data_IF_620698121492
#
_entry.id   IF_620698121492
#
_cell.length_a   1.000
_cell.length_b   1.000
_cell.length_c   1.000
_cell.angle_alpha   90.00
_cell.angle_beta   90.00
_cell.angle_gamma   90.00
#
_symmetry.space_group_name_H-M   'P 1'
#
loop_
_entity.id
_entity.type
_entity.pdbx_description
1 polymer ?
#
# COMPACT_ATOMS: atom_id res chain seq x y z
N UNK A 1 1.68 20.62 2.64
CA UNK A 1 1.52 20.03 1.34
C UNK A 1 2.29 20.87 0.56
N UNK A 2 3.17 19.78 -0.20
CA UNK A 2 3.83 21.51 -0.93
C UNK A 2 3.40 21.39 -2.36
N UNK A 3 4.18 22.71 -2.92
CA UNK A 3 3.36 22.65 -4.01
C UNK A 3 3.42 21.95 -5.33
N UNK A 4 3.99 21.11 -5.32
CA UNK A 4 3.51 19.65 -5.89
C UNK A 4 3.14 18.75 -5.59
N UNK A 5 1.92 18.98 -4.40
CA UNK A 5 1.22 18.19 -3.53
C UNK A 5 1.45 16.96 -2.84
N UNK A 6 3.14 17.40 -2.42
CA UNK A 6 3.48 15.76 -1.56
C UNK A 6 3.40 16.70 -0.18
N UNK A 7 3.01 15.59 0.79
CA UNK A 7 3.29 15.08 1.83
C UNK A 7 4.99 14.74 2.49
N UNK A 8 5.51 15.42 2.81
CA UNK A 8 6.43 15.58 3.61
C UNK A 8 6.90 14.60 4.83
N UNK A 9 7.73 13.76 4.75
CA UNK A 9 8.06 12.89 6.62
C UNK A 9 9.38 13.37 6.74
N UNK A 10 9.25 14.44 7.77
CA UNK A 10 10.04 15.14 8.03
C UNK A 10 11.15 14.44 9.11
N UNK A 11 11.00 13.18 9.41
CA UNK A 11 11.41 12.55 10.43
C UNK A 11 12.10 11.30 9.94
N UNK A 12 13.86 10.92 9.66
CA UNK A 12 13.98 9.55 8.93
C UNK A 12 13.20 8.06 9.79
N UNK A 13 13.29 7.50 8.93
CA UNK A 13 12.50 6.23 8.92
C UNK A 13 13.56 4.74 9.14
N UNK A 14 14.19 5.42 10.19
CA UNK A 14 16.16 4.50 10.08
C UNK A 14 15.72 3.23 10.13
N UNK A 15 14.64 2.17 11.29
CA UNK A 15 14.53 0.94 11.81
C UNK A 15 14.22 0.03 10.69
N UNK A 16 13.56 0.08 9.94
CA UNK A 16 13.19 -0.77 8.84
C UNK A 16 13.72 -0.89 7.45
N UNK A 17 13.08 0.64 7.04
CA UNK A 17 13.27 1.46 6.00
C UNK A 17 13.88 2.48 5.39
N UNK A 18 15.42 2.36 5.65
CA UNK A 18 16.61 3.33 5.48
C UNK A 18 15.90 4.54 4.32
N UNK A 19 15.24 5.03 5.06
CA UNK A 19 15.40 6.78 4.31
C UNK A 19 15.02 8.08 4.85
N UNK A 20 16.16 9.19 4.61
CA UNK A 20 16.50 10.03 4.77
C UNK A 20 15.34 11.09 4.55
N UNK A 21 15.20 12.39 5.35
CA UNK A 21 14.25 13.01 5.22
C UNK A 21 14.62 14.51 4.69
N UNK A 22 13.76 14.84 3.73
CA UNK A 22 12.06 14.97 3.51
C UNK A 22 11.81 12.95 2.33
N UNK A 23 11.01 12.44 3.04
CA UNK A 23 10.65 11.43 2.20
C UNK A 23 9.30 11.28 2.33
N UNK A 24 8.47 10.60 0.88
CA UNK A 24 7.21 11.01 0.92
C UNK A 24 6.75 9.42 0.99
N UNK A 25 5.31 8.93 0.96
CA UNK A 25 4.56 7.75 1.18
C UNK A 25 3.51 8.05 0.01
N UNK A 26 2.88 6.68 -1.02
CA UNK A 26 1.98 6.38 -1.88
C UNK A 26 1.05 6.27 -0.58
N UNK A 27 1.01 5.53 0.57
CA UNK A 27 0.18 5.28 1.45
C UNK A 27 -0.66 6.79 2.19
N UNK A 28 0.91 8.05 2.39
CA UNK A 28 0.28 8.64 3.08
C UNK A 28 -0.78 10.04 1.73
N UNK A 29 -0.83 9.98 0.44
CA UNK A 29 -0.84 10.66 -0.55
C UNK A 29 -2.45 9.38 -0.58
N UNK A 30 -2.15 8.72 -1.17
CA UNK A 30 -4.17 8.27 -0.66
C UNK A 30 -4.79 8.20 0.29
N UNK A 31 -4.41 8.44 1.26
CA UNK A 31 -5.49 8.38 2.47
C UNK A 31 -5.55 9.56 3.04
N UNK A 32 -4.51 10.78 2.58
CA UNK A 32 -5.02 12.24 2.69
C UNK A 32 -6.12 12.61 1.44
N UNK A 33 -6.09 11.74 0.46
CA UNK A 33 -6.85 12.29 -0.74
C UNK A 33 -8.70 11.71 -0.19
N UNK A 34 -8.00 10.53 0.24
CA UNK A 34 -9.43 9.93 0.94
C UNK A 34 -10.26 10.79 1.85
N UNK A 35 -9.17 11.00 2.58
CA UNK A 35 -9.94 11.81 4.03
C UNK A 35 -10.24 13.03 3.04
N UNK A 36 -9.61 13.96 2.76
CA UNK A 36 -9.75 15.40 2.13
C UNK A 36 -10.92 15.53 1.11
N UNK A 37 -11.60 14.30 0.07
CA UNK A 37 -12.75 14.20 -0.41
C UNK A 37 -13.98 13.82 0.70
N UNK A 38 -13.55 13.19 1.44
CA UNK A 38 -15.07 13.19 2.47
C UNK A 38 -15.43 14.50 3.52
N UNK A 39 -14.26 15.07 3.96
CA UNK A 39 -13.99 16.52 4.20
C UNK A 39 -15.18 17.53 3.44
N UNK A 40 -14.15 17.25 2.21
CA UNK A 40 -14.91 18.50 0.81
C UNK A 40 -16.53 17.89 1.30
N UNK A 41 -17.59 17.18 0.94
CA UNK A 41 -18.64 16.28 1.05
C UNK A 41 -19.35 17.13 2.60
N UNK A 42 -18.60 16.53 3.56
CA UNK A 42 -19.13 17.03 4.54
C UNK A 42 -19.21 18.75 5.02
N UNK A 43 -18.35 19.38 4.78
CA UNK A 43 -18.09 20.68 4.81
C UNK A 43 -18.80 21.37 3.26
N UNK A 44 -18.39 20.72 2.64
CA UNK A 44 -18.95 21.57 1.37
C UNK A 44 -17.99 22.54 0.83
N UNK A 45 -17.14 22.31 0.71
CA UNK A 45 -15.53 23.16 0.63
C UNK A 45 -14.97 22.58 -0.77
N UNK A 46 -14.83 23.29 -1.55
CA UNK A 46 -14.29 23.56 -3.17
C UNK A 46 -12.14 22.95 -2.77
N UNK A 47 -11.97 24.15 -1.86
CA UNK A 47 -10.76 23.87 -1.47
C UNK A 47 -10.32 22.28 -0.84
N UNK A 48 -11.12 21.53 -0.09
CA UNK A 48 -10.87 20.22 0.23
C UNK A 48 -10.46 19.08 -0.99
N UNK A 49 -11.40 19.25 -1.58
CA UNK A 49 -11.35 18.71 -3.10
C UNK A 49 -10.45 18.53 -4.00
N UNK A 50 -10.26 20.53 -4.42
CA UNK A 50 -8.76 20.51 -4.62
C UNK A 50 -7.53 19.95 -3.95
N UNK A 51 -7.26 19.90 -2.83
CA UNK A 51 -6.21 19.71 -1.96
C UNK A 51 -6.29 17.68 -2.98
N UNK A 52 -7.34 17.42 -2.54
CA UNK A 52 -7.51 15.70 -2.79
C UNK A 52 -6.74 15.55 -4.00
N UNK A 53 -7.40 16.24 -4.95
CA UNK A 53 -6.37 16.06 -6.06
C UNK A 53 -5.45 16.11 -6.73
N UNK A 54 -4.85 17.72 -5.89
CA UNK A 54 -3.38 17.73 -6.12
C UNK A 54 -2.73 16.73 -4.94
N UNK A 55 -2.75 15.51 -3.94
CA UNK A 55 -2.34 14.96 -3.04
C UNK A 55 -2.06 13.61 -3.89
N UNK A 56 -2.61 13.33 -5.45
CA UNK A 56 -3.27 12.24 -6.22
C UNK A 56 -1.93 11.98 -7.11
N UNK A 57 -1.68 13.91 -7.73
CA UNK A 57 -0.88 14.02 -8.74
C UNK A 57 0.52 13.06 -8.79
N UNK A 58 1.16 12.96 -7.97
CA UNK A 58 2.27 11.90 -7.73
C UNK A 58 1.88 10.51 -7.93
N UNK A 59 0.78 10.32 -7.51
CA UNK A 59 0.55 8.44 -8.13
C UNK A 59 0.01 8.15 -9.37
N UNK A 60 -0.02 9.29 -10.29
CA UNK A 60 -0.81 9.25 -11.73
C UNK A 60 0.04 9.76 -12.81
N UNK A 61 1.35 10.07 -12.39
CA UNK A 61 2.84 10.43 -12.95
C UNK A 61 3.52 9.59 -13.30
N UNK A 62 4.75 9.56 -14.06
CA UNK A 62 5.91 8.71 -14.46
C UNK A 62 6.91 9.60 -14.30
N UNK A 63 8.15 8.79 -12.91
CA UNK A 63 9.19 9.51 -12.75
C UNK A 63 9.06 10.09 -11.37
N UNK A 64 8.23 9.46 -10.59
CA UNK A 64 8.56 9.60 -9.05
C UNK A 64 8.92 8.15 -8.58
N UNK A 65 9.86 8.75 -7.06
CA UNK A 65 10.01 7.56 -6.92
C UNK A 65 8.92 6.53 -6.03
N UNK A 66 7.91 7.46 -5.54
CA UNK A 66 6.40 6.60 -5.37
C UNK A 66 5.64 5.93 -6.43
N UNK A 67 5.82 5.96 -7.49
CA UNK A 67 5.62 4.63 -8.55
C UNK A 67 7.32 4.02 -9.18
N UNK A 68 6.98 2.57 -8.37
CA UNK A 68 7.92 1.61 -8.98
C UNK A 68 7.35 1.14 -10.43
N UNK A 69 8.07 0.98 -11.45
CA UNK A 69 7.60 0.24 -12.67
C UNK A 69 8.32 -1.10 -12.72
N UNK A 70 7.39 -1.84 -13.10
CA UNK A 70 7.30 -3.41 -12.62
C UNK A 70 7.17 -4.49 -14.06
N UNK A 71 7.63 -5.18 -14.12
CA UNK A 71 7.08 -5.67 -15.75
C UNK A 71 5.48 -6.43 -15.13
N UNK A 72 5.13 -6.42 -14.07
CA UNK A 72 3.62 -6.79 -13.78
C UNK A 72 2.74 -5.20 -13.89
N UNK A 73 3.12 -4.13 -13.91
CA UNK A 73 3.00 -3.02 -14.03
C UNK A 73 3.04 -2.22 -12.77
N UNK A 74 2.80 -0.98 -12.45
CA UNK A 74 3.10 0.05 -11.27
C UNK A 74 2.67 -0.63 -9.94
N UNK A 75 3.87 -0.17 -9.30
CA UNK A 75 3.47 -0.68 -7.58
C UNK A 75 3.53 0.71 -7.12
N UNK A 76 2.75 1.10 -6.49
CA UNK A 76 2.74 2.67 -5.19
C UNK A 76 3.39 2.20 -4.37
N UNK A 77 4.43 3.49 -3.66
CA UNK A 77 5.40 2.99 -2.76
C UNK A 77 4.98 3.51 -1.65
N UNK A 78 4.58 2.95 -0.10
CA UNK A 78 4.74 3.48 0.78
C UNK A 78 6.28 3.71 1.79
N UNK A 79 7.22 3.05 1.34
CA UNK A 79 8.22 3.64 1.17
C UNK A 79 9.15 3.64 0.14
N UNK A 80 9.63 4.62 -0.70
CA UNK A 80 10.06 5.12 -1.70
C UNK A 80 11.44 4.36 -1.84
N UNK A 81 11.92 3.33 -1.04
CA UNK A 81 13.52 2.41 -1.12
C UNK A 81 14.06 2.23 -2.50
N UNK A 82 15.52 1.98 -2.46
CA UNK A 82 16.19 2.14 -3.49
C UNK A 82 17.20 0.40 -2.94
N UNK A 83 16.82 -0.86 -3.63
CA UNK A 83 15.28 -1.15 -4.12
C UNK A 83 14.44 -0.92 -3.71
N UNK A 84 13.40 -0.95 -4.50
CA UNK A 84 11.94 -1.05 -3.90
C UNK A 84 11.53 -2.34 -2.91
N UNK A 85 10.64 -1.95 -2.27
CA UNK A 85 10.42 -3.39 -0.94
C UNK A 85 9.29 -3.38 -1.24
N UNK A 86 8.35 -3.02 -1.96
CA UNK A 86 6.83 -3.12 -2.23
C UNK A 86 5.76 -3.43 -0.96
N UNK A 87 5.45 -2.76 0.01
CA UNK A 87 4.87 -2.88 1.22
C UNK A 87 3.59 -3.28 0.66
N UNK A 88 2.88 -4.21 1.06
CA UNK A 88 1.17 -4.43 0.63
C UNK A 88 0.03 -3.50 0.80
N UNK A 89 0.15 -3.29 2.49
CA UNK A 89 -1.33 -2.49 2.75
C UNK A 89 -0.90 -1.22 2.66
N UNK A 90 0.21 -0.69 2.37
CA UNK A 90 0.06 1.20 1.50
C UNK A 90 0.09 1.38 0.16
N UNK A 91 0.31 0.04 -0.55
CA UNK A 91 0.16 -0.08 -1.93
C UNK A 91 -1.38 0.37 -1.88
N UNK A 92 -2.11 -0.68 -1.19
CA UNK A 92 -3.80 -0.69 -1.48
C UNK A 92 -4.23 0.63 -1.09
N UNK A 93 -3.94 1.39 0.27
CA UNK A 93 -4.46 2.29 0.74
C UNK A 93 -4.02 3.36 -0.19
N UNK A 94 -3.03 3.48 -0.80
CA UNK A 94 -2.89 4.38 -2.23
C UNK A 94 -3.42 4.31 -3.63
N UNK A 95 -3.99 2.96 -3.89
CA UNK A 95 -5.31 2.58 -4.78
C UNK A 95 -6.28 3.21 -4.75
N UNK A 96 -6.84 3.14 -3.25
CA UNK A 96 -8.26 3.27 -2.74
C UNK A 96 -8.28 5.16 -2.85
N UNK A 97 -7.12 5.80 -2.39
CA UNK A 97 -7.16 7.26 -2.86
C UNK A 97 -7.46 7.39 -4.39
N UNK A 98 -6.67 6.85 -5.10
CA UNK A 98 -6.87 6.79 -6.47
C UNK A 98 -8.60 6.49 -7.20
N UNK A 99 -8.93 5.85 -6.55
CA UNK A 99 -9.86 5.16 -6.46
C UNK A 99 -11.61 6.08 -6.10
N UNK A 100 -11.01 6.91 -4.82
CA UNK A 100 -12.07 8.25 -3.96
C UNK A 100 -12.21 8.75 -5.19
N UNK A 101 -10.90 9.51 -5.96
CA UNK A 101 -10.81 10.88 -6.69
C UNK A 101 -11.69 10.50 -8.17
N UNK A 102 -11.24 9.46 -8.21
CA UNK A 102 -11.99 8.80 -9.76
C UNK A 102 -13.17 8.57 -9.65
N UNK A 103 -13.84 8.43 -8.60
CA UNK A 103 -15.35 8.30 -8.41
C UNK A 103 -16.34 9.66 -7.89
N UNK A 104 -15.28 10.61 -7.46
CA UNK A 104 -15.68 11.52 -6.89
C UNK A 104 -15.74 13.51 -7.65
N UNK A 105 -15.02 12.64 -9.19
CA UNK A 105 -14.48 13.77 -9.88
C UNK A 105 -15.26 13.29 -11.47
N UNK A 106 -14.80 14.17 -12.13
CA UNK A 106 -15.03 13.61 -13.75
C UNK A 106 -14.01 14.38 -14.60
N UNK A 107 -14.12 14.21 -15.98
CA UNK A 107 -12.65 14.88 -16.66
C UNK A 107 -11.37 14.00 -16.78
N UNK A 108 -10.63 14.76 -17.23
CA UNK A 108 -9.19 14.40 -17.64
C UNK A 108 -8.78 14.00 -16.12
N UNK A 109 -8.61 14.52 -15.03
CA UNK A 109 -8.29 14.26 -13.46
C UNK A 109 -9.16 12.93 -13.07
N UNK A 110 -10.52 12.81 -13.26
CA UNK A 110 -10.94 11.57 -12.63
C UNK A 110 -10.64 10.34 -13.95
N UNK A 111 -10.17 10.63 -14.93
CA UNK A 111 -9.76 9.46 -15.76
C UNK A 111 -8.48 9.31 -15.87
N UNK A 112 -7.46 10.25 -14.91
CA UNK A 112 -6.43 9.82 -14.92
C UNK A 112 -6.26 8.84 -13.61
N UNK A 113 -6.98 9.14 -12.82
CA UNK A 113 -6.92 8.50 -11.33
C UNK A 113 -7.53 7.62 -11.50
N UNK A 114 -8.93 6.99 -12.40
CA UNK A 114 -8.98 5.96 -13.10
C UNK A 114 -8.20 4.86 -13.77
N UNK A 115 -7.25 5.56 -14.45
CA UNK A 115 -6.26 4.62 -15.25
C UNK A 115 -5.74 3.99 -14.93
N UNK A 116 -4.82 5.40 -13.22
CA UNK A 116 -3.43 5.03 -12.32
C UNK A 116 -4.33 3.70 -11.74
N UNK A 117 -5.53 4.15 -10.80
CA UNK A 117 -6.39 2.53 -9.97
C UNK A 117 -6.28 1.52 -10.66
N UNK A 118 -6.81 1.13 -12.00
CA UNK A 118 -6.74 0.34 -13.20
C UNK A 118 -5.83 -1.20 -13.19
N UNK A 119 -4.70 0.16 -13.60
CA UNK A 119 -3.28 -0.84 -14.37
C UNK A 119 -2.42 -0.93 -12.69
N UNK A 120 -2.73 -0.57 -11.37
CA UNK A 120 -1.96 -0.47 -10.19
C UNK A 120 -2.75 -1.86 -9.53
N UNK A 121 -3.93 -1.78 -9.36
CA UNK A 121 -5.05 -2.86 -9.26
C UNK A 121 -5.05 -4.31 -10.15
N UNK A 122 -4.62 -4.19 -11.10
CA UNK A 122 -4.18 -5.41 -12.29
C UNK A 122 -3.06 -6.03 -11.73
N UNK A 123 -1.89 -5.02 -11.84
CA UNK A 123 -0.12 -5.20 -10.96
C UNK A 123 -0.73 -5.76 -9.78
N UNK A 124 -1.70 -5.30 -8.72
CA UNK A 124 -1.55 -5.69 -7.46
C UNK A 124 -1.90 -7.27 -7.61
N UNK A 125 -3.24 -7.39 -8.67
CA UNK A 125 -3.65 -8.79 -8.54
C UNK A 125 -2.36 -9.92 -9.21
N UNK A 126 -1.71 -9.72 -10.10
CA UNK A 126 -0.76 -10.27 -10.72
C UNK A 126 0.22 -10.57 -10.07
N UNK A 127 0.67 -9.99 -8.59
CA UNK A 127 1.97 -10.10 -7.53
C UNK A 127 1.08 -10.66 -6.45
N UNK A 128 -0.48 -10.57 -6.30
CA UNK A 128 -0.46 -11.16 -4.89
C UNK A 128 -0.24 -12.50 -4.42
N UNK A 129 -0.03 -13.09 -5.70
CA UNK A 129 0.73 -14.81 -5.04
C UNK A 129 2.27 -14.37 -4.74
N UNK A 130 2.75 -13.55 -5.00
CA UNK A 130 4.46 -13.19 -4.08
C UNK A 130 4.02 -13.03 -2.55
N UNK A 131 3.17 -12.43 -1.92
CA UNK A 131 2.56 -12.08 -0.41
C UNK A 131 1.99 -13.67 0.17
N UNK A 132 1.92 -14.25 -0.88
CA UNK A 132 1.66 -15.69 -0.03
C UNK A 132 2.59 -16.30 0.97
N UNK A 133 2.78 -16.90 1.81
CA UNK A 133 3.08 -17.53 2.41
C UNK A 133 2.53 -19.08 2.45
N UNK A 134 3.40 -20.49 2.40
CA UNK A 134 2.83 -21.79 3.06
C UNK A 134 2.19 -21.76 4.13
N UNK A 135 0.96 -21.99 4.35
CA UNK A 135 -0.01 -22.51 5.41
C UNK A 135 -0.95 -20.83 4.71
N UNK A 136 -1.02 -20.31 4.11
CA UNK A 136 -2.14 -18.43 3.89
C UNK A 136 -1.60 -17.77 4.66
N UNK A 137 -1.03 -17.69 4.92
CA UNK A 137 -0.39 -16.43 5.64
C UNK A 137 0.16 -15.24 4.79
N UNK A 138 0.28 -14.14 5.33
CA UNK A 138 0.87 -13.22 4.37
C UNK A 138 1.78 -12.51 4.47
N UNK A 139 2.85 -12.18 3.64
CA UNK A 139 4.53 -11.65 3.70
C UNK A 139 3.62 -9.77 4.22
N UNK A 140 4.53 -8.94 4.48
CA UNK A 140 4.07 -7.79 4.52
C UNK A 140 4.67 -6.26 3.22
N UNK A 141 6.12 -7.46 2.66
CA UNK A 141 6.94 -6.51 1.52
C UNK A 141 7.23 -7.66 0.58
N UNK A 142 7.53 -7.65 0.01
CA UNK A 142 8.57 -7.97 -1.22
C UNK A 142 10.09 -7.35 -1.18
N UNK A 143 10.63 -7.13 -0.04
CA UNK A 143 11.82 -6.38 0.14
C UNK A 143 12.65 -7.57 -0.16
N UNK A 144 14.01 -7.40 -1.18
CA UNK A 144 14.92 -8.06 -2.47
C UNK A 144 15.61 -9.16 -1.60
N UNK A 145 16.39 -8.11 -0.26
CA UNK A 145 17.09 -9.02 0.45
C UNK A 145 16.57 -9.12 2.00
N UNK A 146 17.56 -9.66 2.73
CA UNK A 146 17.08 -10.19 4.03
C UNK A 146 16.27 -10.96 4.19
N UNK A 147 15.96 -11.66 5.21
CA UNK A 147 14.67 -12.70 5.97
C UNK A 147 13.37 -12.05 5.35
N UNK A 148 12.41 -12.88 5.05
CA UNK A 148 10.93 -12.81 4.44
C UNK A 148 10.23 -12.20 5.40
N UNK A 149 9.89 -10.66 5.27
CA UNK A 149 9.02 -9.97 6.00
C UNK A 149 7.65 -10.62 6.84
N UNK A 150 7.67 -11.28 7.45
CA UNK A 150 5.79 -11.53 7.95
C UNK A 150 5.19 -10.78 7.80
N UNK A 151 3.81 -10.77 7.62
CA UNK A 151 2.87 -9.56 8.39
C UNK A 151 2.66 -10.18 9.64
N UNK A 152 2.94 -9.18 10.88
CA UNK A 152 2.12 -9.28 12.24
C UNK A 152 0.60 -10.21 12.17
N UNK A 153 -0.43 -10.21 13.30
CA UNK A 153 -1.41 -10.70 13.35
C UNK A 153 -1.57 -9.34 12.89
N UNK A 154 -2.02 -8.32 13.71
CA UNK A 154 -2.53 -7.13 12.59
C UNK A 154 -2.74 -6.80 11.37
N UNK A 155 -1.31 -7.02 10.85
CA UNK A 155 -1.11 -6.46 9.65
C UNK A 155 -1.89 -7.73 8.21
N UNK A 156 -1.47 -8.90 8.86
CA UNK A 156 -2.17 -9.89 8.33
C UNK A 156 -3.81 -10.07 8.29
N UNK A 157 -4.81 -9.78 9.39
CA UNK A 157 -5.78 -9.04 9.56
C UNK A 157 -6.29 -8.09 8.59
N UNK A 158 -5.40 -6.90 8.72
CA UNK A 158 -5.64 -5.98 7.87
C UNK A 158 -5.59 -6.12 6.52
N UNK A 159 -4.49 -7.23 5.99
CA UNK A 159 -4.55 -7.33 4.47
C UNK A 159 -5.97 -8.32 4.27
N UNK A 160 -6.37 -8.44 4.98
CA UNK A 160 -7.76 -9.87 4.90
C UNK A 160 -8.64 -8.88 4.67
N UNK A 161 -9.27 -7.74 5.65
CA UNK A 161 -9.94 -6.83 4.96
C UNK A 161 -9.55 -6.27 3.55
N UNK A 162 -8.40 -5.80 3.71
CA UNK A 162 -8.39 -5.32 2.27
C UNK A 162 -8.81 -5.91 1.00
N UNK A 163 -8.38 -7.13 0.73
CA UNK A 163 -8.60 -8.24 0.22
C UNK A 163 -10.21 -8.19 -0.39
N UNK A 164 -11.14 -8.41 0.77
CA UNK A 164 -12.61 -8.59 1.17
C UNK A 164 -13.10 -6.71 0.38
N UNK A 165 -11.89 -5.93 0.86
CA UNK A 165 -12.81 -4.73 0.28
C UNK A 165 -12.48 -4.58 -1.65
N UNK A 166 -11.09 -4.79 -1.33
CA UNK A 166 -10.97 -5.08 -3.26
C UNK A 166 -11.56 -5.75 -4.10
N UNK A 167 -12.48 -7.24 -3.55
CA UNK A 167 -13.45 -7.79 -4.06
C UNK A 167 -14.48 -7.60 -4.34
N UNK A 168 -15.03 -6.14 -3.81
CA UNK A 168 -16.20 -5.62 -3.75
C UNK A 168 -16.12 -4.24 -5.00
N UNK A 169 -14.82 -3.90 -5.26
CA UNK A 169 -14.00 -2.97 -6.12
C UNK A 169 -14.00 -2.98 -7.15
N UNK A 170 -13.56 -4.16 -7.21
CA UNK A 170 -13.05 -4.88 -8.79
C UNK A 170 -13.60 -6.35 -9.07
N UNK A 171 -14.00 -6.69 -10.29
CA UNK A 171 -14.59 -7.87 -10.85
C UNK A 171 -13.17 -8.96 -11.33
N UNK A 172 -12.56 -9.37 -10.57
CA UNK A 172 -11.30 -10.33 -10.04
C UNK A 172 -11.36 -11.57 -9.33
N UNK A 173 -11.58 -12.68 -9.33
CA UNK A 173 -11.57 -13.57 -8.16
C UNK A 173 -10.30 -13.48 -7.34
N UNK A 174 -9.18 -13.00 -7.64
CA UNK A 174 -8.05 -13.35 -7.09
C UNK A 174 -7.86 -12.74 -5.45
N UNK A 175 -8.42 -11.74 -5.35
CA UNK A 175 -8.75 -11.14 -4.22
C UNK A 175 -9.86 -11.58 -3.16
N UNK A 176 -10.78 -12.08 -3.60
CA UNK A 176 -11.93 -13.05 -2.99
C UNK A 176 -11.16 -14.60 -2.24
N UNK A 177 -10.80 -15.03 -3.48
CA UNK A 177 -9.92 -16.37 -2.80
C UNK A 177 -8.63 -15.73 -2.25
N UNK A 178 -7.91 -15.30 -2.34
CA UNK A 178 -6.67 -15.07 -1.35
C UNK A 178 -7.22 -13.90 -0.41
N UNK A 179 -8.71 -13.35 -0.05
CA UNK A 179 -8.79 -13.38 1.69
C UNK A 179 -9.79 -14.82 2.21
N UNK A 180 -10.18 -15.47 1.40
CA UNK A 180 -10.33 -16.78 1.54
C UNK A 180 -9.33 -17.51 1.99
N UNK A 181 -8.18 -17.62 1.46
CA UNK A 181 -6.78 -18.65 1.83
C UNK A 181 -6.59 -17.86 3.32
N UNK A 182 -6.45 -16.68 3.42
CA UNK A 182 -5.93 -15.75 4.34
C UNK A 182 -6.66 -15.59 5.97
N UNK A 183 -8.18 -15.88 5.43
CA UNK A 183 -8.53 -16.20 7.02
C UNK A 183 -8.76 -17.50 7.48
N UNK A 184 -8.27 -18.32 6.45
CA UNK A 184 -8.36 -19.86 7.37
C UNK A 184 -6.82 -19.70 8.11
N UNK A 185 -5.86 -19.26 7.19
CA UNK A 185 -4.78 -19.16 8.17
C UNK A 185 -5.12 -18.52 9.41
N UNK A 186 -5.54 -16.92 9.83
CA UNK A 186 -6.03 -16.72 10.65
C UNK A 186 -6.68 -17.40 11.48
N UNK A 187 -7.55 -18.20 11.14
CA UNK A 187 -8.54 -19.16 12.08
C UNK A 187 -7.82 -20.16 12.93
N UNK A 188 -6.50 -20.69 12.86
CA UNK A 188 -5.74 -21.99 13.17
C UNK A 188 -5.04 -21.34 13.69
N UNK A 189 -5.13 -21.71 14.96
CA UNK A 189 -3.92 -21.37 16.24
C UNK A 189 -2.60 -21.56 16.16
N UNK A 190 -2.78 -22.61 15.57
CA UNK A 190 -1.15 -23.21 15.04
C UNK A 190 -0.35 -22.41 14.04
N UNK A 191 -1.23 -21.99 13.05
CA UNK A 191 -0.51 -20.76 11.91
C UNK A 191 -0.47 -19.59 12.76
N UNK A 192 -1.50 -18.73 13.13
CA UNK A 192 -0.60 -17.78 14.14
C UNK A 192 0.10 -17.80 14.73
N UNK A 193 0.27 -18.80 15.57
CA UNK A 193 1.38 -19.07 16.27
C UNK A 193 3.14 -19.51 15.44
N UNK A 194 3.01 -20.33 14.56
CA UNK A 194 4.31 -19.80 13.42
C UNK A 194 4.24 -18.64 12.93
N UNK A 195 3.62 -17.81 12.59
CA UNK A 195 3.63 -16.32 12.13
C UNK A 195 4.30 -15.63 13.18
N UNK A 196 3.89 -15.53 14.12
CA UNK A 196 4.35 -14.61 15.50
C UNK A 196 5.81 -15.41 15.95
N UNK A 197 5.99 -16.49 15.46
CA UNK A 197 7.58 -16.30 15.86
C UNK A 197 8.56 -16.36 14.88
N UNK A 198 7.74 -16.29 13.18
CA UNK A 198 8.25 -15.93 12.32
C UNK A 198 8.61 -14.44 12.10
N UNK A 199 7.80 -13.54 12.76
CA UNK A 199 7.55 -12.42 13.20
C UNK A 199 8.76 -11.73 14.00
N UNK A 200 9.21 -12.86 15.11
CA UNK A 200 10.24 -12.42 16.19
C UNK A 200 11.40 -12.52 15.80
N UNK A 201 11.64 -13.60 15.20
CA UNK A 201 13.20 -13.99 14.30
C UNK A 201 13.16 -12.51 13.47
N UNK A 202 12.29 -11.97 12.36
CA UNK A 202 12.97 -11.36 11.16
C UNK A 202 13.14 -9.61 12.56
N UNK A 203 12.51 -9.57 13.76
CA UNK A 203 12.58 -8.69 14.21
C UNK A 203 14.14 -8.70 15.11
N UNK A 204 14.71 -9.73 15.41
CA UNK A 204 15.91 -9.94 16.00
C UNK A 204 16.93 -9.79 15.13
N UNK A 205 16.65 -10.80 13.80
CA UNK A 205 17.76 -10.41 12.18
C UNK A 205 17.75 -9.16 12.04
N UNK A 206 16.69 -7.81 12.12
CA UNK A 206 17.00 -6.55 12.13
C UNK A 206 17.42 -6.07 13.06
N UNK A 207 17.64 -6.01 14.80
CA UNK A 207 18.04 -5.23 15.04
C UNK A 207 19.25 -5.61 15.65
N UNK A 208 19.89 -6.68 15.02
CA UNK A 208 21.36 -6.70 14.87
C UNK A 208 21.91 -6.39 13.69
N UNK A 209 21.25 -6.40 12.67
CA UNK A 209 22.09 -5.80 11.40
C UNK A 209 22.07 -4.02 11.36
N UNK A 210 21.61 -3.52 12.60
CA UNK A 210 21.26 -1.90 12.68
C UNK A 210 21.90 -1.43 13.95
N UNK A 211 22.96 -2.57 14.62
CA UNK A 211 23.79 -1.99 15.65
C UNK A 211 25.60 -2.65 15.04
N UNK A 212 25.33 -3.26 13.84
CA UNK A 212 26.93 -3.31 13.40
C UNK A 212 27.09 -2.63 12.35
#
# INVERSE_FOLDING_TARGET
MTPAGLLPYELPMGHTYRLDPPWFSAMAQGEAASLLLRGATALRTSELRDAAIKAITCLTESGTDLVAATPDGPVLQEYPTAPPVHVLNGWIFALWGLYDVAAAGSGQVAARARSAFDEGVTALARRLWMYGLEGGWSRYDLRPDGPVNVASPFYHHLHIQQMLALSRLVDDPVFASTAVAWQRAWRSPRTVAIAAGRKLRFRHHHHRGVLG
#
